data_IF_981316025026
#
_entry.id   IF_981316025026
#
_cell.length_a   1.000
_cell.length_b   1.000
_cell.length_c   1.000
_cell.angle_alpha   90.00
_cell.angle_beta   90.00
_cell.angle_gamma   90.00
#
_symmetry.space_group_name_H-M   'P 1'
#
loop_
_entity.id
_entity.type
_entity.pdbx_description
1 polymer ?
#
# COMPACT_ATOMS: atom_id res chain seq x y z
N UNK A 1 -23.14 39.22 15.50
CA UNK A 1 -22.10 38.89 17.01
C UNK A 1 -21.32 37.44 17.00
N UNK A 2 -20.48 36.56 16.12
CA UNK A 2 -19.67 35.16 15.93
C UNK A 2 -19.04 35.09 17.24
N UNK A 3 -18.84 34.16 18.48
CA UNK A 3 -18.04 34.18 19.06
C UNK A 3 -16.19 33.86 18.62
N UNK A 4 -15.46 34.33 19.40
CA UNK A 4 -14.23 34.36 19.19
C UNK A 4 -13.82 32.64 18.85
N UNK A 5 -13.21 32.32 17.20
CA UNK A 5 -12.30 31.13 17.80
C UNK A 5 -11.14 30.80 18.67
N UNK A 6 -11.76 29.77 19.20
CA UNK A 6 -10.97 28.90 20.32
C UNK A 6 -9.57 28.39 19.33
N UNK A 7 -8.67 28.73 20.14
CA UNK A 7 -7.30 28.64 19.68
C UNK A 7 -7.31 26.84 20.39
N UNK A 8 -6.84 26.04 19.52
CA UNK A 8 -6.73 24.93 19.62
C UNK A 8 -5.44 24.74 20.44
N UNK A 9 -5.67 23.48 21.38
CA UNK A 9 -4.91 22.86 22.49
C UNK A 9 -3.91 22.32 22.01
N UNK A 10 -2.44 22.74 22.72
CA UNK A 10 -1.33 21.84 22.27
C UNK A 10 -1.73 20.12 22.20
N UNK A 11 -1.82 19.35 21.11
CA UNK A 11 -1.76 17.47 21.26
C UNK A 11 -0.63 17.41 22.02
N UNK A 12 -0.41 16.72 22.87
CA UNK A 12 0.54 15.51 23.57
C UNK A 12 1.13 14.74 22.12
N UNK A 13 2.25 14.90 21.84
CA UNK A 13 2.87 14.32 20.46
C UNK A 13 3.01 12.56 21.94
N UNK A 14 2.40 11.82 21.77
CA UNK A 14 2.39 10.43 22.08
C UNK A 14 3.70 9.88 21.08
N UNK A 15 4.94 9.69 21.00
CA UNK A 15 5.78 9.00 20.39
C UNK A 15 5.51 7.58 20.52
N UNK A 16 4.92 7.19 19.69
CA UNK A 16 4.96 5.20 19.79
C UNK A 16 6.70 5.22 18.84
N UNK A 17 7.15 4.53 19.88
CA UNK A 17 8.86 4.22 19.28
C UNK A 17 8.30 2.91 19.20
N UNK A 18 8.05 2.70 17.62
CA UNK A 18 8.53 1.82 17.03
C UNK A 18 9.70 0.70 17.10
N UNK A 19 10.18 0.02 18.15
CA UNK A 19 11.51 -0.69 17.47
C UNK A 19 11.52 -1.52 16.91
N UNK A 20 11.63 -1.18 15.54
CA UNK A 20 12.39 -2.27 14.45
C UNK A 20 13.47 -2.78 15.33
N UNK A 21 13.59 -4.00 16.22
CA UNK A 21 14.43 -4.91 15.82
C UNK A 21 14.87 -5.61 14.69
N UNK A 22 15.97 -4.57 13.88
CA UNK A 22 16.58 -5.74 13.61
C UNK A 22 17.87 -6.07 14.02
N UNK A 23 17.98 -7.28 14.73
CA UNK A 23 19.15 -7.91 15.01
C UNK A 23 19.78 -8.32 13.94
N UNK A 24 20.74 -7.34 13.19
CA UNK A 24 21.65 -7.27 12.32
C UNK A 24 22.35 -6.24 12.13
N UNK A 25 23.70 -6.38 11.61
CA UNK A 25 25.32 -4.88 11.78
C UNK A 25 24.20 -4.01 11.04
N UNK A 26 24.15 -2.26 11.74
CA UNK A 26 23.57 -1.88 10.68
C UNK A 26 24.50 -1.17 9.60
N UNK A 27 24.83 -1.78 8.20
CA UNK A 27 25.30 -1.50 6.94
C UNK A 27 23.46 -0.44 6.65
N UNK A 28 23.64 1.24 6.67
CA UNK A 28 22.67 2.01 6.39
C UNK A 28 22.69 1.66 4.24
N UNK A 29 21.31 1.49 4.16
CA UNK A 29 20.91 0.68 2.24
C UNK A 29 21.69 2.39 1.50
N UNK A 30 21.96 3.72 2.71
CA UNK A 30 22.74 4.34 1.37
C UNK A 30 24.64 4.20 1.37
N UNK A 31 24.95 3.61 2.04
CA UNK A 31 26.47 2.98 1.99
C UNK A 31 26.78 1.94 1.21
N UNK A 32 25.56 1.22 0.42
CA UNK A 32 25.85 0.21 -0.80
C UNK A 32 25.96 0.94 -2.09
N UNK A 33 25.52 2.51 -2.21
CA UNK A 33 25.80 3.42 -3.54
C UNK A 33 27.23 3.65 -3.22
N UNK A 34 27.76 4.36 -1.86
CA UNK A 34 29.13 5.13 -2.02
C UNK A 34 29.95 3.85 -2.13
N UNK A 35 29.83 3.16 -2.17
CA UNK A 35 31.14 1.74 -2.72
C UNK A 35 30.75 1.67 -4.09
N UNK A 36 30.71 2.23 -4.71
CA UNK A 36 29.85 1.78 -6.41
C UNK A 36 30.39 3.11 -6.93
N UNK A 37 30.81 4.63 -5.99
CA UNK A 37 31.09 5.86 -6.88
C UNK A 37 32.31 6.26 -6.80
N UNK A 38 33.64 5.84 -5.78
CA UNK A 38 34.66 6.30 -6.07
C UNK A 38 35.50 5.66 -6.87
N UNK A 39 36.44 6.48 -7.82
CA UNK A 39 37.49 6.74 -9.30
C UNK A 39 38.44 5.63 -8.77
N UNK A 40 38.59 4.60 -8.11
CA UNK A 40 39.73 3.57 -7.73
C UNK A 40 38.97 2.21 -7.38
N UNK A 41 37.55 1.83 -7.92
CA UNK A 41 37.25 0.66 -7.78
C UNK A 41 37.37 -0.70 -8.81
N UNK A 42 38.35 -0.85 -9.30
CA UNK A 42 39.00 -1.73 -9.96
C UNK A 42 39.42 -2.70 -9.39
N UNK A 43 39.91 -2.89 -7.89
CA UNK A 43 40.20 -4.05 -7.32
C UNK A 43 38.97 -4.62 -6.66
N UNK A 44 37.99 -3.68 -5.82
CA UNK A 44 36.67 -4.84 -5.29
C UNK A 44 35.96 -5.63 -6.25
N UNK A 45 35.87 -6.02 -7.10
CA UNK A 45 34.68 -7.14 -7.67
C UNK A 45 34.98 -8.11 -7.85
N UNK A 46 36.30 -8.54 -8.01
CA UNK A 46 36.67 -9.78 -8.01
C UNK A 46 37.35 -10.62 -6.84
N UNK A 47 37.61 -10.39 -5.90
CA UNK A 47 37.98 -11.12 -4.64
C UNK A 47 37.07 -11.50 -3.47
N UNK A 48 37.55 -12.32 -3.03
CA UNK A 48 37.39 -12.66 -1.58
C UNK A 48 35.31 -12.12 -0.80
N UNK A 49 34.60 -13.51 -1.45
CA UNK A 49 34.11 -13.75 -0.26
C UNK A 49 33.53 -12.86 1.30
N UNK A 50 32.69 -13.06 1.95
CA UNK A 50 32.60 -12.33 3.01
C UNK A 50 31.75 -11.34 2.52
N UNK A 51 30.78 -10.54 3.49
CA UNK A 51 29.88 -9.98 3.85
C UNK A 51 29.19 -8.68 3.14
N UNK A 52 28.27 -8.77 2.64
CA UNK A 52 27.26 -8.01 1.36
C UNK A 52 25.93 -8.60 1.16
N UNK A 53 25.97 -9.72 0.69
CA UNK A 53 24.00 -10.00 0.46
C UNK A 53 23.47 -9.42 1.39
N UNK A 54 22.65 -8.10 0.66
CA UNK A 54 21.43 -7.94 1.23
C UNK A 54 20.08 -8.86 1.17
N UNK A 55 20.17 -10.05 2.21
CA UNK A 55 19.17 -10.59 2.24
C UNK A 55 17.87 -10.10 3.00
N UNK A 56 17.32 -8.82 2.73
CA UNK A 56 16.25 -8.95 3.37
C UNK A 56 14.81 -9.98 2.84
N UNK A 57 14.68 -10.34 4.01
CA UNK A 57 12.97 -11.18 4.11
C UNK A 57 11.96 -10.31 2.82
N UNK A 58 11.29 -10.47 2.00
CA UNK A 58 10.21 -9.86 1.24
C UNK A 58 9.06 -10.09 2.92
N UNK A 59 8.47 -9.02 2.35
CA UNK A 59 7.28 -8.67 2.94
C UNK A 59 5.96 -9.69 2.49
N UNK A 60 5.85 -10.92 3.44
CA UNK A 60 4.13 -11.43 2.59
C UNK A 60 3.16 -10.94 2.61
N UNK A 61 2.32 -11.05 1.76
CA UNK A 61 1.06 -10.57 1.86
C UNK A 61 0.53 -10.95 3.22
N UNK A 62 -0.23 -10.39 4.10
CA UNK A 62 -1.39 -10.43 4.94
C UNK A 62 -2.03 -11.72 4.86
N UNK A 63 -2.71 -12.71 5.86
CA UNK A 63 -3.15 -14.00 5.55
C UNK A 63 -4.28 -13.28 6.14
N UNK A 64 -5.65 -13.34 5.54
CA UNK A 64 -7.17 -12.49 5.29
C UNK A 64 -7.82 -12.92 6.98
N UNK A 65 -7.34 -14.48 7.09
CA UNK A 65 -8.40 -15.10 8.17
C UNK A 65 -7.67 -14.58 9.44
N UNK A 66 -6.52 -13.71 8.99
CA UNK A 66 -5.98 -13.41 10.71
C UNK A 66 -6.14 -12.18 11.14
N UNK A 67 -6.65 -10.98 10.14
CA UNK A 67 -6.96 -9.46 10.76
C UNK A 67 -7.85 -9.12 11.33
N UNK A 68 -7.13 -8.30 12.22
CA UNK A 68 -7.15 -7.68 13.44
C UNK A 68 -7.84 -6.43 13.44
N UNK A 69 -8.62 -6.48 13.96
CA UNK A 69 -9.71 -5.22 14.09
C UNK A 69 -9.72 -4.47 15.58
N UNK A 70 -9.77 -3.91 15.71
CA UNK A 70 -9.93 -3.23 17.06
C UNK A 70 -11.26 -3.03 17.99
N UNK A 71 -12.48 -3.00 17.29
CA UNK A 71 -13.65 -3.21 17.05
C UNK A 71 -14.98 -3.41 15.75
N UNK A 72 -15.07 -4.69 15.87
CA UNK A 72 -15.35 -5.50 14.87
C UNK A 72 -16.90 -4.93 14.49
N UNK A 73 -17.43 -4.24 15.59
CA UNK A 73 -18.82 -4.31 15.35
C UNK A 73 -19.37 -2.78 15.47
N UNK A 74 -18.35 -1.22 14.92
CA UNK A 74 -18.48 -0.20 14.90
C UNK A 74 -17.82 0.15 13.73
N UNK A 75 -16.53 -0.39 13.38
CA UNK A 75 -15.88 -0.08 12.23
C UNK A 75 -15.18 -1.31 11.43
N UNK A 76 -16.02 -2.03 10.68
CA UNK A 76 -15.14 -3.52 10.39
C UNK A 76 -14.77 -2.73 8.98
N UNK A 77 -13.36 -3.08 8.99
CA UNK A 77 -11.99 -2.54 7.79
C UNK A 77 -11.92 -3.87 7.38
N UNK A 78 -12.53 -5.52 7.82
CA UNK A 78 -11.66 -6.45 7.32
C UNK A 78 -12.06 -7.06 6.07
N UNK A 79 -11.71 -7.47 5.01
CA UNK A 79 -12.71 -8.42 3.94
C UNK A 79 -13.19 -9.15 4.13
N UNK A 80 -14.57 -8.82 3.83
CA UNK A 80 -15.62 -10.52 3.78
C UNK A 80 -14.91 -11.56 3.44
N UNK A 81 -15.59 -12.70 4.08
CA UNK A 81 -15.34 -13.54 3.62
C UNK A 81 -16.26 -14.53 2.82
N UNK A 82 -16.01 -15.67 1.58
CA UNK A 82 -15.05 -16.52 1.83
C UNK A 82 -13.56 -16.01 0.97
N UNK A 83 -12.23 -16.43 1.73
CA UNK A 83 -10.87 -15.82 1.12
C UNK A 83 -10.89 -17.50 0.60
N UNK A 84 -10.53 -16.88 -0.87
CA UNK A 84 -9.85 -17.93 -1.52
C UNK A 84 -8.87 -17.66 -2.40
N UNK A 85 -7.48 -17.30 -1.41
CA UNK A 85 -6.15 -16.86 -2.24
C UNK A 85 -5.94 -17.62 -3.05
N UNK A 86 -5.51 -17.00 -4.44
CA UNK A 86 -4.72 -17.69 -6.10
C UNK A 86 -3.51 -16.93 -5.70
N UNK A 87 -2.35 -17.27 -6.06
CA UNK A 87 -1.52 -16.66 -6.72
C UNK A 87 -1.94 -15.79 -7.93
N UNK A 88 -1.60 -14.26 -8.15
CA UNK A 88 -2.49 -13.49 -9.18
C UNK A 88 -1.10 -14.07 -10.30
N UNK A 89 -2.38 -14.15 -11.99
CA UNK A 89 -1.54 -14.61 -13.12
C UNK A 89 -2.03 -12.80 -13.77
N UNK A 90 -0.98 -12.80 -14.54
CA UNK A 90 -0.87 -11.33 -15.38
C UNK A 90 -1.61 -12.12 -16.33
N UNK A 91 -2.63 -11.02 -17.21
CA UNK A 91 -3.85 -11.62 -18.30
C UNK A 91 -2.26 -11.28 -19.43
N UNK A 92 -2.74 -12.26 -20.70
CA UNK A 92 -1.38 -12.35 -20.94
C UNK A 92 -1.49 -10.95 -22.32
N UNK A 93 -0.25 -10.45 -22.61
CA UNK A 93 -0.28 -9.41 -22.94
C UNK A 93 -0.75 -9.94 -24.80
N UNK A 94 -0.97 -10.86 -24.95
CA UNK A 94 -1.18 -10.80 -26.66
C UNK A 94 -3.30 -11.18 -26.70
N UNK A 95 -3.80 -11.05 -25.43
CA UNK A 95 -5.04 -11.08 -25.36
C UNK A 95 -5.85 -9.90 -25.87
N UNK A 96 -6.35 -9.87 -27.28
CA UNK A 96 -6.77 -8.30 -28.04
C UNK A 96 -7.85 -8.45 -27.55
N UNK A 97 -8.66 -8.92 -26.54
CA UNK A 97 -10.15 -8.06 -25.69
C UNK A 97 -9.63 -7.15 -24.32
N UNK A 98 -8.31 -7.52 -24.15
CA UNK A 98 -7.57 -6.16 -23.23
C UNK A 98 -7.04 -4.80 -23.80
N UNK A 99 -7.62 -4.43 -24.02
CA UNK A 99 -7.00 -2.83 -24.32
C UNK A 99 -5.79 -2.35 -23.45
N UNK A 100 -5.10 -1.43 -24.09
CA UNK A 100 -4.13 -0.43 -23.16
C UNK A 100 -4.71 0.63 -22.58
N UNK A 101 -5.18 0.41 -21.32
CA UNK A 101 -5.76 1.59 -20.25
C UNK A 101 -4.55 2.52 -20.31
N UNK A 102 -5.59 4.28 -20.75
CA UNK A 102 -5.09 4.82 -20.64
C UNK A 102 -5.44 5.52 -19.31
N UNK A 103 -4.80 6.34 -18.47
CA UNK A 103 -5.33 7.26 -17.67
C UNK A 103 -4.65 8.36 -17.68
N UNK A 104 -6.18 9.39 -17.92
CA UNK A 104 -5.88 10.97 -18.47
C UNK A 104 -5.65 11.80 -17.39
N UNK A 105 -5.16 13.02 -17.52
CA UNK A 105 -5.12 14.04 -16.76
C UNK A 105 -6.60 14.24 -16.12
N UNK A 106 -6.93 14.35 -14.85
CA UNK A 106 -8.47 14.26 -14.09
C UNK A 106 -8.83 16.09 -14.74
N UNK A 107 -8.25 16.84 -14.71
CA UNK A 107 -8.10 18.20 -15.42
C UNK A 107 -8.36 18.43 -16.66
N UNK A 108 -8.17 17.49 -17.92
CA UNK A 108 -8.28 17.63 -19.26
C UNK A 108 -9.00 16.50 -19.75
N UNK A 109 -9.79 15.89 -18.74
CA UNK A 109 -10.55 14.92 -19.38
C UNK A 109 -12.47 15.43 -20.10
N UNK A 110 -13.02 14.67 -20.68
CA UNK A 110 -14.24 14.98 -21.63
C UNK A 110 -15.64 14.96 -20.77
N UNK A 111 -16.59 15.77 -20.77
CA UNK A 111 -17.71 15.40 -20.66
C UNK A 111 -18.32 14.25 -20.39
N UNK A 112 -17.96 13.80 -21.71
CA UNK A 112 -18.76 11.93 -21.26
C UNK A 112 -17.47 10.88 -20.87
N UNK A 113 -16.24 11.17 -20.89
CA UNK A 113 -15.88 10.79 -19.73
C UNK A 113 -16.26 10.41 -18.26
N UNK A 114 -16.22 11.61 -17.52
CA UNK A 114 -16.39 11.88 -16.46
C UNK A 114 -17.65 11.23 -16.44
N UNK A 115 -19.41 11.88 -17.18
CA UNK A 115 -20.38 11.29 -16.77
C UNK A 115 -19.75 9.36 -17.32
N UNK A 116 -19.34 8.71 -17.84
CA UNK A 116 -18.97 6.93 -17.41
C UNK A 116 -17.97 6.57 -16.15
N UNK A 117 -17.20 7.58 -15.67
CA UNK A 117 -16.85 7.48 -14.46
C UNK A 117 -17.84 7.61 -13.44
N UNK A 118 -18.69 8.51 -13.38
CA UNK A 118 -19.56 8.96 -12.41
C UNK A 118 -20.75 7.75 -12.35
N UNK A 119 -20.77 7.13 -13.37
CA UNK A 119 -22.13 6.12 -13.52
C UNK A 119 -20.85 4.99 -13.04
N UNK A 120 -19.88 4.38 -13.20
CA UNK A 120 -18.76 3.41 -12.72
C UNK A 120 -18.77 3.90 -11.10
N UNK A 121 -18.65 4.71 -10.40
CA UNK A 121 -18.59 5.06 -9.13
C UNK A 121 -20.19 4.98 -8.39
N UNK A 122 -21.13 5.00 -9.20
CA UNK A 122 -22.78 4.95 -9.22
C UNK A 122 -22.68 3.69 -8.75
N UNK A 123 -22.57 2.68 -9.96
CA UNK A 123 -22.62 1.53 -9.57
C UNK A 123 -21.49 0.48 -8.22
N UNK A 124 -20.37 1.05 -8.53
CA UNK A 124 -19.33 0.65 -7.44
C UNK A 124 -20.39 0.87 -5.40
N UNK A 125 -20.83 1.95 -5.69
CA UNK A 125 -21.54 2.62 -4.58
C UNK A 125 -22.90 1.71 -4.41
N UNK A 126 -23.22 0.96 -5.54
CA UNK A 126 -24.68 0.35 -5.41
C UNK A 126 -24.86 -1.20 -4.92
N UNK A 127 -23.53 -1.49 -5.25
CA UNK A 127 -23.20 -3.01 -5.12
C UNK A 127 -23.16 -3.24 -3.22
N UNK A 128 -23.87 -4.54 -3.12
CA UNK A 128 -24.05 -4.68 -1.79
C UNK A 128 -22.84 -4.68 -0.72
N UNK A 129 -23.28 -4.38 0.54
CA UNK A 129 -21.94 -4.31 1.42
C UNK A 129 -21.28 -5.22 1.68
N UNK A 130 -21.73 -6.43 1.74
CA UNK A 130 -20.48 -7.83 1.83
C UNK A 130 -19.78 -8.01 0.84
N UNK A 131 -20.36 -7.29 -0.59
CA UNK A 131 -19.48 -7.33 -1.70
C UNK A 131 -17.93 -7.15 -1.68
N UNK A 132 -16.70 -7.46 -1.89
CA UNK A 132 -15.60 -7.06 -1.78
C UNK A 132 -14.86 -5.68 -2.97
N UNK A 133 -15.68 -5.89 -3.60
CA UNK A 133 -15.90 -4.70 -5.01
C UNK A 133 -16.52 -3.61 -4.79
N UNK A 134 -17.39 -3.82 -3.59
CA UNK A 134 -18.56 -2.49 -3.23
C UNK A 134 -17.08 -1.10 -2.78
N UNK A 135 -17.71 -0.15 -2.74
CA UNK A 135 -17.30 0.92 -2.70
C UNK A 135 -16.18 1.12 -1.30
N UNK A 136 -16.96 1.13 -0.09
CA UNK A 136 -16.64 0.84 1.41
C UNK A 136 -15.42 -0.08 1.41
N UNK A 137 -15.66 -1.52 1.03
CA UNK A 137 -14.57 -2.57 0.76
C UNK A 137 -13.84 -1.96 0.37
N UNK A 138 -13.23 -1.82 -0.91
CA UNK A 138 -12.41 -0.75 -1.39
C UNK A 138 -11.92 0.04 -0.54
N UNK A 139 -12.47 0.63 0.32
CA UNK A 139 -11.87 1.96 0.83
C UNK A 139 -10.89 0.96 2.03
N UNK A 140 -11.94 0.01 2.79
CA UNK A 140 -11.19 -0.65 4.33
C UNK A 140 -10.01 -1.28 3.74
N UNK A 141 -10.01 -1.99 2.53
CA UNK A 141 -8.82 -2.28 1.83
C UNK A 141 -7.58 -1.46 2.22
N UNK A 142 -7.69 -0.04 2.21
CA UNK A 142 -6.27 1.13 2.68
C UNK A 142 -6.67 1.24 4.02
N UNK A 143 -7.36 0.98 4.47
CA UNK A 143 -7.98 0.94 6.13
C UNK A 143 -7.06 -0.29 6.57
N UNK A 144 -6.97 -1.84 6.40
CA UNK A 144 -6.55 -2.84 6.69
C UNK A 144 -5.13 -2.89 6.65
N UNK A 145 -4.83 -2.36 5.65
CA UNK A 145 -3.13 -1.96 5.83
C UNK A 145 -2.06 -1.00 6.08
N UNK A 146 -3.10 0.41 6.40
CA UNK A 146 -2.50 1.32 7.08
C UNK A 146 -2.53 1.24 8.61
N UNK A 147 -3.92 1.35 8.80
CA UNK A 147 -4.13 1.30 9.90
C UNK A 147 -4.07 -0.50 10.99
N UNK A 148 -4.13 -1.18 10.22
CA UNK A 148 -4.34 -2.85 10.69
C UNK A 148 -3.13 -3.30 11.11
N UNK A 149 -2.51 -3.73 12.19
CA UNK A 149 -1.51 -3.83 12.69
C UNK A 149 -0.95 -5.01 12.48
N UNK A 150 -0.41 -5.16 11.46
CA UNK A 150 0.24 -6.55 11.04
C UNK A 150 1.21 -6.80 12.20
#
# INVERSE_FOLDING_TARGET
>A
MFPPSKKPSKATKRRHAWEVACNGNPRNRRDILIGLGGLYGATTSLTSNNTGSAFGAPLSPPDPTNCVQPDPENDPFCPPPPFKVKDYELPKHHDKTLPLRIRPAAHLVTADYIAKYEEAVRRMKALPPDDPLSFMQQANVHHAYCDGRG
#
